data_IF_809504862559
#
_entry.id   IF_809504862559
#
_cell.length_a   1.000
_cell.length_b   1.000
_cell.length_c   1.000
_cell.angle_alpha   90.00
_cell.angle_beta   90.00
_cell.angle_gamma   90.00
#
_symmetry.space_group_name_H-M   'P 1'
#
loop_
_entity.id
_entity.type
_entity.pdbx_description
1 polymer ?
#
# COMPACT_ATOMS: atom_id res chain seq x y z
N UNK A 1 13.67 -2.50 0.72
CA UNK A 1 13.90 -1.87 1.88
C UNK A 1 14.58 -2.41 2.83
N UNK A 2 15.97 -2.29 3.05
CA UNK A 2 16.47 -2.31 4.18
C UNK A 2 15.90 -2.75 5.39
N UNK A 3 16.06 -3.88 6.17
CA UNK A 3 15.81 -4.38 7.41
C UNK A 3 16.47 -3.69 8.66
N UNK A 4 15.57 -2.12 8.41
CA UNK A 4 16.62 -1.22 9.38
C UNK A 4 15.03 -1.93 10.64
N UNK A 5 15.91 -2.11 11.61
CA UNK A 5 14.98 -2.63 12.81
C UNK A 5 14.49 -1.02 13.20
N UNK A 6 13.67 -1.26 13.83
CA UNK A 6 12.42 0.18 14.58
C UNK A 6 13.64 0.31 15.64
N UNK A 7 13.85 1.65 15.52
CA UNK A 7 14.81 2.24 16.72
C UNK A 7 14.23 1.79 18.18
N UNK A 8 16.00 1.27 18.90
CA UNK A 8 15.14 1.09 20.40
C UNK A 8 16.00 2.24 21.20
N UNK A 9 15.06 2.43 21.97
CA UNK A 9 15.90 3.28 23.19
C UNK A 9 17.24 2.34 24.02
N UNK A 10 18.51 2.65 24.80
CA UNK A 10 19.08 1.58 25.78
C UNK A 10 17.85 0.82 26.89
N UNK A 11 17.97 0.17 26.66
CA UNK A 11 16.94 -0.74 27.62
C UNK A 11 15.72 -1.72 27.09
N UNK A 12 15.95 -2.41 25.41
CA UNK A 12 15.24 -2.99 24.83
C UNK A 12 13.94 -3.24 24.78
N UNK A 13 13.49 -1.87 25.31
CA UNK A 13 12.14 -1.88 24.84
C UNK A 13 11.64 -1.16 23.46
N UNK A 14 10.80 -1.31 23.16
CA UNK A 14 10.35 -0.69 21.89
C UNK A 14 9.74 1.02 22.03
N UNK A 15 10.18 1.82 21.18
CA UNK A 15 9.97 3.48 21.40
C UNK A 15 8.49 3.40 20.87
N UNK A 16 7.85 4.39 21.91
CA UNK A 16 6.31 4.48 21.82
C UNK A 16 5.95 4.80 20.34
N UNK A 17 4.82 4.45 19.72
CA UNK A 17 4.23 4.72 18.38
C UNK A 17 4.48 6.38 17.82
N UNK A 18 4.37 6.90 18.61
CA UNK A 18 4.27 8.44 18.42
C UNK A 18 5.34 8.75 18.57
N UNK A 19 6.87 7.98 19.36
CA UNK A 19 7.98 8.61 19.13
C UNK A 19 9.05 8.28 17.80
N UNK A 20 8.28 6.84 17.38
CA UNK A 20 8.95 6.43 15.96
C UNK A 20 8.15 6.95 15.06
N UNK A 21 7.28 7.53 15.02
CA UNK A 21 6.43 8.18 14.22
C UNK A 21 6.96 9.48 13.20
N UNK A 22 7.50 10.37 14.51
CA UNK A 22 8.58 11.49 14.30
C UNK A 22 10.36 11.83 13.50
N UNK A 23 10.52 9.57 13.94
CA UNK A 23 11.67 9.78 12.87
C UNK A 23 11.79 8.75 12.24
N UNK A 24 10.94 7.90 12.35
CA UNK A 24 10.88 6.47 11.25
C UNK A 24 10.92 6.97 9.34
N UNK A 25 11.36 6.60 8.95
CA UNK A 25 11.63 6.39 7.43
C UNK A 25 12.37 7.56 6.81
N UNK A 26 12.71 8.41 8.30
CA UNK A 26 13.70 9.85 7.50
C UNK A 26 15.63 9.22 7.96
N UNK A 27 16.09 9.37 7.24
CA UNK A 27 17.96 9.93 7.07
C UNK A 27 18.34 11.38 6.71
N UNK A 28 18.43 11.60 8.03
CA UNK A 28 19.17 13.10 7.72
C UNK A 28 19.90 13.20 6.39
N UNK A 29 20.83 12.08 6.95
CA UNK A 29 21.73 12.58 6.00
C UNK A 29 21.70 12.57 4.50
N UNK A 30 20.98 11.80 4.42
CA UNK A 30 20.30 11.84 3.01
C UNK A 30 19.23 12.89 2.35
N UNK A 31 19.02 13.72 3.36
CA UNK A 31 18.20 14.93 3.72
C UNK A 31 19.43 16.20 4.31
N UNK A 32 20.04 16.21 3.64
CA UNK A 32 21.42 17.59 4.11
C UNK A 32 21.61 17.85 5.68
N UNK A 33 21.35 17.53 6.52
CA UNK A 33 21.07 16.69 7.68
C UNK A 33 19.93 17.79 8.27
N UNK A 34 18.90 17.81 7.81
CA UNK A 34 17.93 18.26 7.88
C UNK A 34 17.12 17.10 8.91
N UNK A 35 16.59 17.90 10.04
CA UNK A 35 15.98 16.95 11.27
C UNK A 35 14.84 16.39 10.91
N UNK A 36 13.92 17.40 9.93
CA UNK A 36 12.72 16.52 9.53
C UNK A 36 12.80 16.15 8.14
N UNK A 37 12.06 15.57 7.74
CA UNK A 37 11.68 15.16 5.97
C UNK A 37 11.74 16.53 5.13
N UNK A 38 12.78 17.43 4.78
CA UNK A 38 12.10 17.98 3.49
C UNK A 38 11.41 18.19 2.74
N UNK A 39 10.55 19.00 2.17
CA UNK A 39 9.55 18.69 1.23
C UNK A 39 10.16 18.88 -0.43
N UNK A 40 10.09 18.14 -0.85
CA UNK A 40 10.34 18.13 -2.22
C UNK A 40 9.60 18.13 -3.50
N UNK A 41 9.41 19.06 -4.09
CA UNK A 41 9.00 19.61 -5.12
C UNK A 41 9.32 18.89 -6.62
N UNK A 42 10.45 18.25 -6.30
CA UNK A 42 11.11 17.82 -7.64
C UNK A 42 10.32 16.54 -7.74
N UNK A 43 9.76 16.13 -9.29
CA UNK A 43 9.10 14.89 -9.95
C UNK A 43 10.37 14.51 -10.80
N UNK A 44 11.24 14.73 -11.12
CA UNK A 44 12.44 14.02 -11.35
C UNK A 44 13.89 14.23 -10.68
N UNK A 45 14.83 13.33 -10.70
CA UNK A 45 15.92 12.85 -9.96
C UNK A 45 17.00 12.68 -11.00
N UNK A 46 18.01 13.59 -10.99
CA UNK A 46 19.24 13.46 -11.98
C UNK A 46 20.63 12.43 -11.14
N UNK A 47 21.23 11.70 -12.47
CA UNK A 47 22.13 10.24 -11.63
C UNK A 47 23.99 11.00 -11.86
N UNK A 48 24.48 10.51 -11.24
CA UNK A 48 25.70 10.96 -11.34
C UNK A 48 26.40 10.63 -12.41
N UNK A 49 26.23 9.24 -12.89
CA UNK A 49 26.23 8.43 -14.24
C UNK A 49 25.55 7.42 -14.72
N UNK A 50 25.83 6.95 -15.94
CA UNK A 50 24.66 6.05 -16.45
C UNK A 50 24.52 4.72 -15.45
N UNK A 51 25.57 4.42 -15.32
CA UNK A 51 25.77 3.15 -14.13
C UNK A 51 25.08 3.49 -12.95
N UNK A 52 25.14 4.06 -12.22
CA UNK A 52 24.32 4.46 -11.04
C UNK A 52 22.79 4.86 -11.10
N UNK A 53 22.30 5.63 -12.45
CA UNK A 53 21.19 5.54 -13.14
C UNK A 53 20.35 4.32 -13.44
N UNK A 54 20.99 3.07 -13.93
CA UNK A 54 20.92 2.21 -13.95
C UNK A 54 20.06 1.13 -12.95
N UNK A 55 21.44 1.50 -12.20
CA UNK A 55 21.24 0.89 -10.33
C UNK A 55 19.79 1.55 -10.04
N UNK A 56 19.68 2.38 -10.03
CA UNK A 56 18.38 3.33 -9.34
C UNK A 56 17.17 2.80 -10.16
N UNK A 57 17.14 2.87 -11.45
CA UNK A 57 15.61 1.46 -12.04
C UNK A 57 16.14 0.02 -11.63
N UNK A 58 17.02 -0.50 -10.83
CA UNK A 58 16.74 -1.67 -10.72
C UNK A 58 15.89 -1.82 -9.44
N UNK A 59 16.40 -0.54 -8.77
CA UNK A 59 16.02 -0.33 -7.12
C UNK A 59 14.46 -0.46 -7.23
N UNK A 60 13.70 0.72 -8.44
CA UNK A 60 12.49 1.04 -8.05
C UNK A 60 11.75 0.21 -9.44
N UNK A 61 12.72 -0.91 -9.99
CA UNK A 61 11.57 -1.87 -10.48
C UNK A 61 11.63 -3.26 -9.10
N UNK A 62 12.27 -2.92 -8.24
CA UNK A 62 12.32 -3.99 -7.39
C UNK A 62 13.07 -5.17 -6.87
N UNK A 63 13.98 -4.99 -8.15
CA UNK A 63 15.03 -5.93 -8.63
C UNK A 63 16.50 -5.79 -7.74
N UNK A 64 16.75 -5.03 -6.68
CA UNK A 64 17.78 -5.19 -5.93
C UNK A 64 17.63 -3.50 -4.84
N UNK A 65 17.84 -4.03 -4.07
CA UNK A 65 18.08 -3.03 -2.57
C UNK A 65 19.32 -1.89 -3.19
N UNK A 66 18.34 -0.40 -2.55
CA UNK A 66 19.11 0.77 -2.68
C UNK A 66 20.96 1.05 -2.19
N UNK A 67 21.90 0.97 -3.02
CA UNK A 67 22.89 1.41 -2.59
C UNK A 67 22.99 2.14 -1.33
N UNK A 68 24.29 1.29 -0.44
CA UNK A 68 24.47 1.97 0.83
C UNK A 68 24.91 3.69 0.38
N UNK A 69 24.02 4.63 1.58
CA UNK A 69 23.86 6.13 1.33
C UNK A 69 23.62 6.54 -0.02
N UNK A 70 22.67 5.90 -0.96
CA UNK A 70 22.18 6.26 -2.26
C UNK A 70 20.67 6.26 -1.85
N UNK A 71 20.44 7.39 -2.37
CA UNK A 71 18.46 7.72 -2.47
C UNK A 71 17.78 6.62 -3.24
N UNK A 72 18.60 6.35 -4.18
CA UNK A 72 17.57 5.26 -5.11
C UNK A 72 16.40 5.89 -5.78
N UNK A 73 16.17 7.27 -6.05
CA UNK A 73 15.74 8.11 -6.60
C UNK A 73 15.81 8.60 -7.83
N UNK A 74 14.54 7.74 -8.72
CA UNK A 74 14.14 8.29 -10.38
C UNK A 74 13.37 8.59 -10.78
N UNK A 75 12.05 9.15 -10.55
CA UNK A 75 11.11 9.94 -10.60
C UNK A 75 10.00 9.23 -9.68
N UNK A 76 8.84 10.53 -9.79
CA UNK A 76 7.81 10.69 -8.59
C UNK A 76 6.95 9.68 -8.94
N UNK A 77 6.89 9.21 -10.09
CA UNK A 77 5.94 7.84 -10.65
C UNK A 77 6.18 6.28 -9.56
N UNK A 78 7.71 6.28 -9.67
CA UNK A 78 8.40 4.73 -9.21
C UNK A 78 8.36 5.31 -7.70
N UNK A 79 8.82 6.37 -7.33
CA UNK A 79 9.21 6.63 -6.05
C UNK A 79 9.69 8.22 -5.80
N UNK A 80 9.31 8.58 -4.81
CA UNK A 80 9.38 9.96 -4.09
C UNK A 80 9.75 9.80 -2.75
N UNK A 81 10.78 10.57 -2.46
CA UNK A 81 11.44 10.89 -0.81
C UNK A 81 9.65 10.89 0.11
N UNK A 82 9.03 11.84 -0.44
CA UNK A 82 7.91 12.24 0.49
C UNK A 82 6.70 11.20 0.52
N UNK A 83 6.56 10.35 -0.49
CA UNK A 83 5.70 9.39 -0.19
C UNK A 83 6.50 7.86 0.16
N UNK A 84 7.43 7.52 0.37
CA UNK A 84 8.17 6.84 0.95
C UNK A 84 7.84 6.92 2.46
N UNK A 85 8.01 8.06 2.69
CA UNK A 85 7.98 8.56 4.21
C UNK A 85 6.70 7.79 4.88
N UNK A 86 5.68 8.99 4.13
CA UNK A 86 4.53 8.29 4.82
C UNK A 86 4.37 6.98 4.56
N UNK A 87 4.71 6.45 3.47
CA UNK A 87 4.43 4.69 3.33
C UNK A 87 5.36 4.35 4.07
N UNK A 88 6.40 4.47 4.66
CA UNK A 88 7.12 3.60 5.76
C UNK A 88 6.34 3.83 7.16
N UNK A 89 5.54 5.28 7.39
CA UNK A 89 5.44 5.27 8.53
C UNK A 89 3.52 4.74 8.87
N UNK A 90 2.89 4.80 7.77
CA UNK A 90 1.51 3.76 7.31
C UNK A 90 2.26 2.28 8.14
N UNK A 91 2.60 1.57 7.25
CA UNK A 91 3.25 0.76 7.31
C UNK A 91 3.71 0.40 8.74
N UNK A 92 4.14 1.24 9.80
CA UNK A 92 4.80 0.83 11.02
C UNK A 92 3.55 1.34 11.73
N UNK A 93 2.52 2.07 11.53
CA UNK A 93 1.25 1.89 12.49
C UNK A 93 0.43 1.14 12.28
N UNK A 94 0.10 0.31 11.14
CA UNK A 94 -0.27 -1.04 10.67
C UNK A 94 0.00 -1.95 11.41
N UNK A 95 1.45 -2.30 11.49
CA UNK A 95 2.24 -3.59 11.69
C UNK A 95 2.63 -4.16 10.36
N UNK A 96 2.35 -3.79 9.16
CA UNK A 96 2.53 -4.25 7.77
C UNK A 96 4.29 -4.07 7.83
N UNK A 97 4.15 -4.93 6.46
CA UNK A 97 5.57 -5.02 5.74
C UNK A 97 5.69 -3.76 5.03
N UNK A 98 4.64 -3.78 4.03
CA UNK A 98 4.80 -2.62 3.37
C UNK A 98 3.32 -1.67 3.36
N UNK A 99 4.04 -0.13 2.62
CA UNK A 99 2.39 0.37 2.04
C UNK A 99 2.69 1.04 0.87
N UNK A 100 1.56 1.69 0.24
CA UNK A 100 1.47 1.97 -1.13
C UNK A 100 0.34 3.50 -0.92
N UNK A 101 1.13 4.75 -1.35
CA UNK A 101 0.42 6.14 -1.28
C UNK A 101 0.09 6.03 -3.00
N UNK A 102 -1.57 6.32 -3.10
CA UNK A 102 -2.12 6.37 -3.81
C UNK A 102 -2.75 7.79 -4.31
N UNK A 103 -3.30 8.43 -5.11
CA UNK A 103 -3.94 9.73 -5.29
C UNK A 103 -5.45 9.78 -5.71
N UNK A 104 -5.89 8.67 -4.52
CA UNK A 104 -7.56 9.24 -4.53
C UNK A 104 -7.88 7.43 -3.69
N UNK A 105 -8.58 7.54 -2.43
CA UNK A 105 -9.06 5.68 -2.02
C UNK A 105 -9.14 5.18 -3.46
N UNK A 106 -10.27 5.57 -4.27
CA UNK A 106 -10.57 4.92 -5.58
C UNK A 106 -9.31 4.42 -6.01
N UNK A 107 -8.15 4.94 -6.23
CA UNK A 107 -6.98 4.50 -6.76
C UNK A 107 -6.56 3.46 -6.09
N UNK A 108 -6.41 3.03 -4.61
CA UNK A 108 -6.17 2.21 -3.68
C UNK A 108 -7.15 1.10 -3.49
N UNK A 109 -7.94 1.35 -3.80
CA UNK A 109 -9.24 0.33 -3.76
C UNK A 109 -9.03 -0.58 -5.03
N UNK A 110 -9.02 0.38 -6.50
CA UNK A 110 -9.10 -0.50 -7.55
C UNK A 110 -7.49 -1.16 -7.99
N UNK A 111 -6.79 -0.36 -7.34
CA UNK A 111 -5.41 -0.97 -7.66
C UNK A 111 -5.38 -2.46 -7.22
N UNK A 112 -5.56 -2.05 -5.56
CA UNK A 112 -5.77 -3.74 -5.17
C UNK A 112 -6.75 -4.41 -5.50
N UNK A 113 -7.84 -4.30 -6.09
CA UNK A 113 -8.50 -5.30 -6.74
C UNK A 113 -7.89 -5.83 -7.70
N UNK A 114 -7.53 -5.44 -8.93
CA UNK A 114 -7.03 -5.65 -10.17
C UNK A 114 -5.69 -6.15 -10.23
N UNK A 115 -4.68 -6.11 -8.87
CA UNK A 115 -3.34 -6.56 -8.53
C UNK A 115 -4.03 -8.06 -8.09
N UNK A 116 -4.96 -8.30 -7.47
CA UNK A 116 -5.62 -9.55 -6.46
C UNK A 116 -6.14 -10.23 -7.43
N UNK A 117 -7.34 -9.88 -8.34
CA UNK A 117 -8.63 -10.86 -8.83
C UNK A 117 -7.80 -10.60 -10.67
N UNK A 118 -8.10 -11.98 -11.15
CA UNK A 118 -8.03 -12.37 -12.21
C UNK A 118 -9.62 -12.83 -12.87
N UNK A 119 -9.74 -12.59 -14.07
CA UNK A 119 -10.93 -12.98 -15.00
C UNK A 119 -11.59 -14.39 -14.50
N UNK A 120 -12.58 -14.52 -14.00
CA UNK A 120 -13.22 -15.85 -13.41
C UNK A 120 -13.17 -15.88 -11.65
N UNK A 121 -12.43 -14.97 -11.38
CA UNK A 121 -12.07 -15.39 -9.75
C UNK A 121 -14.05 -14.50 -9.13
N UNK A 122 -14.05 -14.46 -7.83
CA UNK A 122 -15.18 -14.13 -7.23
C UNK A 122 -14.77 -12.72 -5.92
N UNK A 123 -15.15 -11.79 -5.40
CA UNK A 123 -15.03 -10.83 -4.75
C UNK A 123 -16.67 -11.55 -4.03
N UNK A 124 -16.12 -11.00 -2.26
CA UNK A 124 -17.69 -11.46 -1.08
C UNK A 124 -17.24 -9.93 -0.58
N UNK A 125 -18.39 -9.16 -0.26
CA UNK A 125 -18.11 -8.06 0.12
C UNK A 125 -19.02 -7.90 0.83
N UNK A 126 -19.33 -6.92 2.11
CA UNK A 126 -20.05 -5.76 2.65
C UNK A 126 -20.96 -5.42 1.88
N UNK A 127 -22.31 -5.38 2.44
CA UNK A 127 -22.84 -4.05 1.74
C UNK A 127 -23.86 -3.26 2.41
N UNK A 128 -24.36 -1.78 2.74
CA UNK A 128 -23.62 -1.55 1.44
C UNK A 128 -22.18 -0.99 1.34
N UNK A 129 -21.54 -0.53 0.46
CA UNK A 129 -20.02 -0.41 0.07
C UNK A 129 -20.49 1.13 -0.23
N UNK A 130 -18.75 2.07 -0.02
CA UNK A 130 -19.10 3.39 -0.80
C UNK A 130 -19.39 2.82 -2.69
N UNK A 131 -20.39 4.05 -2.90
CA UNK A 131 -20.77 3.88 -4.28
C UNK A 131 -20.15 3.84 -5.29
N UNK A 132 -18.41 4.59 -5.07
CA UNK A 132 -17.48 4.43 -6.38
C UNK A 132 -17.21 2.71 -6.34
N UNK A 133 -16.74 2.08 -5.48
CA UNK A 133 -16.61 0.60 -4.94
C UNK A 133 -17.59 -0.46 -5.72
N UNK A 134 -18.85 0.65 -5.18
CA UNK A 134 -20.36 -0.70 -5.55
C UNK A 134 -20.20 -0.63 -7.55
N UNK A 135 -20.02 0.35 -7.42
CA UNK A 135 -20.06 0.75 -9.66
C UNK A 135 -18.68 -0.27 -10.45
N UNK A 136 -17.62 0.22 -9.50
CA UNK A 136 -16.69 -0.39 -9.91
C UNK A 136 -16.20 -2.03 -9.89
N UNK A 137 -17.34 -2.85 -8.54
CA UNK A 137 -17.41 -3.69 -8.45
C UNK A 137 -18.44 -4.53 -9.53
N UNK A 138 -19.74 -3.63 -9.58
CA UNK A 138 -20.89 -4.09 -10.27
C UNK A 138 -20.80 -3.78 -12.12
N UNK A 139 -19.87 -3.00 -12.43
CA UNK A 139 -19.45 -2.88 -13.79
C UNK A 139 -18.25 -2.85 -14.18
N UNK A 140 -17.52 -2.41 -14.03
CA UNK A 140 -16.48 -2.44 -14.06
C UNK A 140 -15.39 -4.16 -14.12
N UNK A 141 -15.42 -4.31 -12.88
CA UNK A 141 -14.96 -5.58 -12.68
C UNK A 141 -15.82 -6.63 -13.37
N UNK A 142 -17.25 -6.55 -13.40
CA UNK A 142 -17.90 -7.85 -14.08
C UNK A 142 -18.06 -8.25 -15.19
N UNK A 143 -17.47 -6.81 -16.38
CA UNK A 143 -17.57 -6.77 -17.81
C UNK A 143 -15.90 -7.37 -17.88
N UNK A 144 -14.77 -7.40 -16.64
CA UNK A 144 -13.47 -7.99 -16.88
C UNK A 144 -13.74 -9.89 -16.74
N UNK A 145 -15.13 -9.99 -16.10
CA UNK A 145 -15.18 -11.15 -16.10
C UNK A 145 -14.76 -11.67 -14.65
N UNK A 146 -15.02 -10.73 -13.53
CA UNK A 146 -14.97 -11.04 -12.27
C UNK A 146 -16.39 -11.40 -11.47
N UNK A 147 -16.95 -12.15 -11.20
CA UNK A 147 -17.76 -12.46 -10.29
C UNK A 147 -18.15 -11.47 -8.76
N UNK A 148 -19.26 -11.05 -8.41
CA UNK A 148 -19.60 -10.23 -7.03
C UNK A 148 -20.61 -11.33 -6.76
N UNK A 149 -20.21 -11.57 -5.03
CA UNK A 149 -21.07 -12.07 -4.38
C UNK A 149 -21.45 -11.22 -2.65
N UNK A 150 -22.69 -10.29 -2.69
CA UNK A 150 -22.68 -9.52 -1.27
C UNK A 150 -23.55 -9.94 -0.12
N UNK A 151 -23.27 -9.46 0.84
CA UNK A 151 -23.62 -9.69 2.31
C UNK A 151 -24.39 -8.27 2.90
N UNK A 152 -25.59 -8.79 3.44
CA UNK A 152 -26.19 -7.06 4.10
C UNK A 152 -25.69 -6.61 5.21
N UNK A 153 -25.20 -7.61 6.21
CA UNK A 153 -24.99 -7.49 7.52
C UNK A 153 -23.39 -7.88 7.58
N UNK A 154 -22.73 -6.67 7.43
CA UNK A 154 -21.17 -6.68 7.49
C UNK A 154 -20.73 -6.86 9.13
N UNK A 155 -21.60 -7.47 9.95
CA UNK A 155 -21.25 -8.02 11.30
C UNK A 155 -21.38 -9.06 11.47
N UNK A 156 -22.09 -9.82 10.82
CA UNK A 156 -22.74 -11.48 10.57
C UNK A 156 -21.85 -12.20 9.80
N UNK A 157 -21.33 -12.99 10.76
CA UNK A 157 -20.30 -14.03 10.71
C UNK A 157 -21.20 -15.24 9.96
N UNK A 158 -22.21 -14.84 10.07
CA UNK A 158 -23.41 -16.35 9.62
C UNK A 158 -23.90 -15.54 7.73
N UNK A 159 -23.94 -14.86 7.92
CA UNK A 159 -24.27 -14.09 6.79
C UNK A 159 -22.88 -14.30 5.53
N UNK A 160 -21.61 -13.66 6.41
CA UNK A 160 -20.52 -13.71 5.16
C UNK A 160 -20.44 -15.07 5.09
N UNK A 161 -20.56 -16.26 6.35
CA UNK A 161 -20.00 -17.83 5.72
C UNK A 161 -20.74 -17.90 4.18
N UNK A 162 -22.17 -17.83 4.67
CA UNK A 162 -22.80 -18.00 3.27
C UNK A 162 -22.75 -17.64 1.59
N UNK A 163 -22.29 -15.89 2.39
CA UNK A 163 -21.66 -15.88 0.70
C UNK A 163 -20.41 -16.21 0.37
N UNK A 164 -20.05 -16.44 1.28
CA UNK A 164 -18.46 -17.32 0.95
C UNK A 164 -18.89 -18.65 0.68
N UNK A 165 -19.46 -19.48 1.11
CA UNK A 165 -19.92 -20.96 0.12
C UNK A 165 -20.48 -20.49 -1.20
N UNK A 166 -21.57 -19.61 -1.25
CA UNK A 166 -21.82 -19.31 -2.48
C UNK A 166 -20.81 -19.12 -3.57
N UNK A 167 -20.40 -18.07 -3.59
CA UNK A 167 -18.81 -17.73 -4.25
C UNK A 167 -17.91 -19.06 -4.52
N UNK A 168 -17.51 -19.41 -3.30
CA UNK A 168 -16.39 -20.55 -3.45
C UNK A 168 -16.65 -21.43 -4.10
N UNK A 169 -17.88 -21.70 -4.86
CA UNK A 169 -18.32 -22.71 -5.65
C UNK A 169 -18.31 -22.45 -7.32
N UNK A 170 -17.77 -21.18 -7.71
CA UNK A 170 -17.72 -20.67 -8.55
C UNK A 170 -16.01 -20.17 -8.63
N UNK A 171 -15.23 -20.19 -7.73
CA UNK A 171 -13.78 -19.88 -7.94
C UNK A 171 -12.95 -19.76 -6.73
N UNK A 172 -11.88 -18.81 -7.20
CA UNK A 172 -11.58 -18.15 -6.06
C UNK A 172 -11.67 -16.93 -5.72
N UNK A 173 -12.06 -16.77 -3.79
CA UNK A 173 -12.67 -15.78 -3.72
C UNK A 173 -11.54 -14.49 -2.87
N UNK A 174 -11.85 -13.37 -3.06
CA UNK A 174 -11.28 -12.47 -2.65
C UNK A 174 -12.43 -11.80 -1.66
N UNK A 175 -12.08 -11.74 -0.44
CA UNK A 175 -12.95 -11.06 0.18
C UNK A 175 -12.39 -9.41 0.62
N UNK A 176 -13.83 -8.62 0.19
CA UNK A 176 -12.95 -6.93 0.76
C UNK A 176 -14.67 -6.67 1.55
N UNK A 177 -13.61 -5.64 2.24
CA UNK A 177 -14.62 -5.65 3.69
C UNK A 177 -14.60 -3.48 3.35
N UNK A 178 -15.64 -3.21 3.91
CA UNK A 178 -15.36 -1.91 3.82
C UNK A 178 -16.21 -1.60 4.88
N UNK A 179 -15.53 -1.15 6.49
CA UNK A 179 -15.95 -0.72 7.81
C UNK A 179 -16.38 0.61 7.84
N UNK A 180 -16.15 1.68 6.81
CA UNK A 180 -16.64 2.96 7.32
C UNK A 180 -17.90 3.45 6.82
N UNK A 181 -18.84 2.29 6.40
CA UNK A 181 -19.90 2.43 5.91
C UNK A 181 -21.16 2.20 7.22
N UNK A 182 -20.41 1.00 8.15
CA UNK A 182 -21.15 0.44 8.90
C UNK A 182 -21.08 1.42 10.26
N UNK A 183 -20.48 2.12 10.32
CA UNK A 183 -20.74 3.36 11.76
C UNK A 183 -21.71 4.54 11.69
#
# INVERSE_FOLDING_TARGET
MPDTPPPTVAGDAPLHPDTQMVGHGHDPFLAQGAVKMPVYHSSTFVFRSAEEGAAFFDVAAGRAPAPAGASGLVYARFNHPNLQLVEARLALLDGAEAAVVTSSGMAAISTALFASLRPGEQIVHSSPLYGGTETLIRQALADWGVGATAFDDGLSAEAMRAALETAAARGRVVLVLDGLNQL
#
